data_IF_236774551577
#
_entry.id   IF_236774551577
#
_cell.length_a   1.000
_cell.length_b   1.000
_cell.length_c   1.000
_cell.angle_alpha   90.00
_cell.angle_beta   90.00
_cell.angle_gamma   90.00
#
_symmetry.space_group_name_H-M   'P 1'
#
loop_
_entity.id
_entity.type
_entity.pdbx_description
1 polymer ?
#
# COMPACT_ATOMS: atom_id res chain seq x y z
N UNK A 1 4.51 28.93 11.46
CA UNK A 1 3.34 29.00 10.01
C UNK A 1 2.20 28.36 10.62
N UNK A 2 1.00 28.50 10.24
CA UNK A 2 -0.67 28.01 10.91
C UNK A 2 0.20 26.38 10.59
N UNK A 3 -0.76 25.54 11.67
CA UNK A 3 -1.07 23.91 11.76
C UNK A 3 -0.74 23.32 10.12
N UNK A 4 0.23 23.12 9.94
CA UNK A 4 0.06 22.37 8.36
C UNK A 4 -0.34 21.06 8.81
N UNK A 5 -1.94 20.92 7.94
CA UNK A 5 -2.40 19.48 8.30
C UNK A 5 -2.10 18.81 7.23
N UNK A 6 -0.93 18.90 6.57
CA UNK A 6 0.67 17.48 6.05
C UNK A 6 1.67 17.58 7.12
N UNK A 7 1.99 16.75 7.16
CA UNK A 7 3.77 16.55 7.80
C UNK A 7 4.48 16.30 6.65
N UNK A 8 5.59 16.40 6.66
CA UNK A 8 6.76 15.85 5.52
C UNK A 8 7.64 15.70 6.50
N UNK A 9 7.73 14.11 6.41
CA UNK A 9 9.03 13.38 7.67
C UNK A 9 10.37 12.82 6.35
N UNK A 10 10.28 13.12 5.30
CA UNK A 10 11.48 12.73 3.87
C UNK A 10 11.28 14.01 2.70
N UNK A 11 12.60 13.96 2.52
CA UNK A 11 12.29 14.72 1.64
C UNK A 11 11.71 16.19 1.16
N UNK A 12 12.43 16.77 2.02
CA UNK A 12 11.06 18.05 2.52
C UNK A 12 10.87 18.96 1.28
N UNK A 13 11.89 18.87 1.01
CA UNK A 13 12.00 19.93 -0.31
C UNK A 13 10.98 19.95 -1.30
N UNK A 14 11.31 18.52 -2.06
CA UNK A 14 10.59 17.70 -2.60
C UNK A 14 9.26 17.95 -2.58
N UNK A 15 8.87 17.34 -1.05
CA UNK A 15 7.56 16.99 -0.71
C UNK A 15 6.86 18.76 -0.43
N UNK A 16 7.53 19.29 -0.51
CA UNK A 16 6.54 20.86 -0.66
C UNK A 16 6.74 21.07 -1.14
N UNK A 17 7.33 21.00 -2.51
CA UNK A 17 7.29 21.34 -4.25
C UNK A 17 6.42 20.92 -5.04
N UNK A 18 5.92 19.57 -4.71
CA UNK A 18 4.77 18.52 -5.08
C UNK A 18 3.30 19.19 -4.44
N UNK A 19 3.71 19.23 -3.07
CA UNK A 19 2.09 19.82 -2.52
C UNK A 19 2.38 20.97 -3.32
N UNK A 20 3.20 22.61 -3.92
CA UNK A 20 2.60 23.52 -3.90
C UNK A 20 2.13 23.39 -5.69
N UNK A 21 2.68 22.55 -6.59
CA UNK A 21 2.44 22.30 -7.33
C UNK A 21 1.00 21.66 -7.87
N UNK A 22 0.20 20.57 -7.16
CA UNK A 22 -0.67 20.12 -7.10
C UNK A 22 -2.07 20.58 -6.19
N UNK A 23 -1.39 22.07 -5.64
CA UNK A 23 -2.54 22.67 -4.75
C UNK A 23 -3.78 23.01 -6.05
N UNK A 24 -4.88 22.76 -5.00
CA UNK A 24 -6.39 23.29 -5.94
C UNK A 24 -6.78 22.15 -7.33
N UNK A 25 -5.97 20.96 -7.13
CA UNK A 25 -5.92 19.93 -8.19
C UNK A 25 -6.90 18.61 -7.65
N UNK A 26 -7.85 18.09 -8.40
CA UNK A 26 -8.14 16.99 -8.02
C UNK A 26 -7.82 15.76 -8.33
N UNK A 27 -7.41 15.15 -7.65
CA UNK A 27 -6.79 13.57 -8.21
C UNK A 27 -8.07 12.79 -8.52
N UNK A 28 -7.49 11.73 -9.48
CA UNK A 28 -8.13 10.45 -9.43
C UNK A 28 -7.64 9.19 -8.33
N UNK A 29 -8.71 8.52 -7.96
CA UNK A 29 -8.14 7.29 -7.09
C UNK A 29 -8.33 6.19 -8.03
N UNK A 30 -7.24 5.13 -7.82
CA UNK A 30 -7.27 3.71 -8.09
C UNK A 30 -6.93 3.08 -6.99
N UNK A 31 -7.81 2.42 -6.72
CA UNK A 31 -7.83 1.02 -5.59
C UNK A 31 -7.23 0.13 -6.25
N UNK A 32 -6.30 -0.86 -5.84
CA UNK A 32 -6.00 -2.32 -6.40
C UNK A 32 -6.03 -3.17 -4.78
N UNK A 33 -7.07 -4.02 -5.25
CA UNK A 33 -7.49 -5.31 -4.26
C UNK A 33 -6.89 -6.53 -4.97
N UNK A 34 -6.03 -7.05 -3.61
CA UNK A 34 -5.55 -8.42 -3.56
C UNK A 34 -5.68 -9.22 -2.72
N UNK A 35 -4.86 -10.55 -2.77
CA UNK A 35 -4.98 -11.38 -1.79
C UNK A 35 -3.72 -11.97 -1.95
N UNK A 36 -3.31 -12.86 -0.33
CA UNK A 36 -2.20 -13.40 -0.47
C UNK A 36 -2.86 -14.51 0.88
N UNK A 37 -1.85 -15.72 0.51
CA UNK A 37 -2.89 -16.59 1.91
C UNK A 37 -1.55 -16.44 3.13
N UNK A 38 -1.18 -15.71 3.20
CA UNK A 38 -0.10 -15.22 4.65
C UNK A 38 -1.21 -14.40 5.15
N UNK A 39 -1.90 -13.84 4.53
CA UNK A 39 -3.12 -13.09 5.56
C UNK A 39 -4.36 -13.97 6.28
N UNK A 40 -4.47 -15.31 5.80
CA UNK A 40 -4.69 -16.67 6.80
C UNK A 40 -4.42 -16.79 8.11
N UNK A 41 -3.10 -16.44 8.37
CA UNK A 41 -2.26 -16.84 9.50
C UNK A 41 -2.43 -16.34 10.20
N UNK A 42 -3.13 -17.19 11.75
CA UNK A 42 -3.23 -16.45 12.90
C UNK A 42 -2.73 -15.55 13.70
N UNK A 43 -3.32 -14.34 13.76
CA UNK A 43 -2.02 -13.47 14.07
C UNK A 43 -1.59 -12.30 13.20
N UNK A 44 -1.54 -12.74 11.92
CA UNK A 44 -0.58 -11.92 10.88
C UNK A 44 -1.53 -10.41 10.66
N UNK A 45 -2.67 -10.46 11.01
CA UNK A 45 -3.72 -8.91 11.24
C UNK A 45 -4.83 -9.14 11.95
N UNK A 46 -4.83 -7.84 12.20
CA UNK A 46 -6.41 -7.53 13.06
C UNK A 46 -7.21 -7.55 11.99
N UNK A 47 -7.20 -7.14 11.06
CA UNK A 47 -8.23 -7.45 10.13
C UNK A 47 -9.27 -8.75 10.12
N UNK A 48 -10.32 -8.00 9.79
CA UNK A 48 -11.73 -9.68 10.07
C UNK A 48 -11.78 -10.31 11.44
N UNK A 49 -13.18 -10.65 11.49
CA UNK A 49 -13.12 -11.69 13.14
C UNK A 49 -12.14 -12.64 13.19
N UNK A 50 -11.93 -13.10 11.82
CA UNK A 50 -11.39 -14.87 11.92
C UNK A 50 -10.23 -14.63 10.44
N UNK A 51 -9.50 -15.94 10.61
CA UNK A 51 -8.46 -15.95 9.51
C UNK A 51 -9.54 -15.68 8.16
N UNK A 52 -10.06 -17.05 7.95
CA UNK A 52 -11.29 -16.77 6.91
C UNK A 52 -11.95 -15.61 6.59
N UNK A 53 -12.59 -15.05 7.39
CA UNK A 53 -13.17 -13.92 7.08
C UNK A 53 -13.06 -13.05 6.45
N UNK A 54 -11.03 -12.99 6.63
CA UNK A 54 -9.78 -12.01 5.42
C UNK A 54 -10.00 -11.84 4.08
N UNK A 55 -10.56 -13.29 3.52
CA UNK A 55 -11.14 -13.75 2.14
C UNK A 55 -12.01 -12.32 1.38
N UNK A 56 -13.19 -11.75 2.48
CA UNK A 56 -13.52 -10.83 2.01
C UNK A 56 -13.77 -9.56 2.40
N UNK A 57 -12.36 -9.02 3.47
CA UNK A 57 -11.90 -8.04 3.52
C UNK A 57 -12.12 -6.39 2.47
N UNK A 58 -10.92 -7.01 1.60
CA UNK A 58 -11.42 -6.15 0.29
C UNK A 58 -12.40 -5.66 -0.37
N UNK A 59 -13.29 -7.12 -0.33
CA UNK A 59 -14.73 -6.76 -0.57
C UNK A 59 -15.97 -6.12 -0.40
N UNK A 60 -15.61 -5.89 1.24
CA UNK A 60 -16.35 -4.85 1.99
C UNK A 60 -15.74 -4.03 1.99
N UNK A 61 -14.56 -3.62 1.74
CA UNK A 61 -14.08 -2.16 1.57
C UNK A 61 -14.49 -2.04 0.22
N UNK A 62 -14.43 -2.68 -0.65
CA UNK A 62 -14.79 -1.57 -1.72
C UNK A 62 -16.37 -1.97 -2.48
N UNK A 63 -16.86 -2.37 -1.34
CA UNK A 63 -18.69 -2.22 -1.70
C UNK A 63 -18.69 -1.20 -0.87
N UNK A 64 -18.16 -0.94 0.21
CA UNK A 64 -18.21 0.42 1.23
C UNK A 64 -18.18 1.27 0.42
N UNK A 65 -16.74 1.69 0.18
CA UNK A 65 -16.13 2.65 -0.99
C UNK A 65 -17.12 2.85 -2.17
N UNK A 66 -17.42 2.42 -2.66
CA UNK A 66 -18.20 2.67 -4.39
C UNK A 66 -19.33 2.95 -3.86
N UNK A 67 -20.55 2.26 -2.94
CA UNK A 67 -21.60 2.66 -2.45
C UNK A 67 -21.99 2.91 -1.57
N UNK A 68 -21.09 3.26 -0.50
CA UNK A 68 -21.62 3.89 0.98
C UNK A 68 -22.45 3.09 1.79
N UNK A 69 -22.63 3.95 2.93
CA UNK A 69 -23.25 3.31 3.81
C UNK A 69 -25.12 3.04 3.80
N UNK A 70 -25.43 3.61 3.24
CA UNK A 70 -26.93 2.98 2.66
C UNK A 70 -27.20 1.94 1.99
N UNK A 71 -25.95 1.47 1.67
CA UNK A 71 -26.29 0.48 -0.02
C UNK A 71 -26.18 -1.09 1.13
N UNK A 72 -27.15 -1.71 0.99
CA UNK A 72 -26.76 -3.10 1.23
C UNK A 72 -26.06 -3.83 0.98
N UNK A 73 -24.94 -4.36 1.62
CA UNK A 73 -23.84 -4.62 0.87
C UNK A 73 -23.86 -6.60 0.55
N UNK A 74 -23.39 -6.99 -0.17
CA UNK A 74 -22.92 -8.31 -0.12
C UNK A 74 -22.04 -8.89 0.76
N UNK A 75 -20.92 -8.13 0.73
CA UNK A 75 -19.94 -8.37 2.10
C UNK A 75 -20.20 -6.93 3.27
N UNK A 76 -20.58 -7.54 4.23
CA UNK A 76 -20.73 -6.05 5.11
C UNK A 76 -18.92 -6.20 5.94
N UNK A 77 -19.23 -4.86 5.91
CA UNK A 77 -17.51 -4.48 6.96
C UNK A 77 -17.64 -5.01 8.24
N UNK A 78 -16.30 -5.71 9.06
CA UNK A 78 -16.61 -6.31 9.83
C UNK A 78 -17.09 -5.46 11.16
N UNK A 79 -17.31 -6.23 12.30
CA UNK A 79 -17.83 -5.58 13.62
C UNK A 79 -16.73 -4.32 14.03
N UNK A 80 -17.27 -3.06 13.86
CA UNK A 80 -16.48 -2.04 14.59
C UNK A 80 -16.14 -2.21 15.89
N UNK A 81 -15.75 -3.54 16.58
CA UNK A 81 -15.23 -3.30 17.79
C UNK A 81 -13.57 -3.10 18.08
N UNK A 82 -13.40 -3.05 17.30
CA UNK A 82 -11.62 -3.31 17.09
C UNK A 82 -11.11 -1.68 16.40
N UNK A 83 -12.14 -0.93 16.41
CA UNK A 83 -12.08 0.22 15.47
C UNK A 83 -12.69 0.11 13.63
N UNK A 84 -13.19 1.54 13.29
CA UNK A 84 -13.98 1.43 12.37
C UNK A 84 -12.69 1.41 11.01
N UNK A 85 -13.22 0.32 10.02
CA UNK A 85 -12.56 0.34 9.11
C UNK A 85 -12.15 1.60 8.47
N UNK A 86 -10.84 2.08 7.73
CA UNK A 86 -10.15 3.36 7.28
C UNK A 86 -10.64 3.65 5.83
N UNK A 87 -11.42 2.63 5.54
CA UNK A 87 -12.60 3.19 4.39
C UNK A 87 -13.53 4.16 4.63
N UNK A 88 -14.15 4.05 5.79
CA UNK A 88 -15.02 5.22 5.96
C UNK A 88 -14.22 6.59 6.14
N UNK A 89 -13.05 6.33 6.11
CA UNK A 89 -12.62 8.16 5.68
C UNK A 89 -12.54 8.12 4.26
N UNK A 90 -11.86 7.65 3.36
CA UNK A 90 -11.80 7.19 1.98
C UNK A 90 -12.99 7.60 1.69
N UNK A 91 -13.81 7.01 1.68
CA UNK A 91 -15.33 7.32 0.99
C UNK A 91 -15.65 8.65 1.84
N UNK A 92 -15.56 8.95 3.15
CA UNK A 92 -16.01 10.86 3.45
C UNK A 92 -15.62 11.97 2.05
N UNK A 93 -14.17 11.48 2.17
CA UNK A 93 -13.69 12.26 1.42
C UNK A 93 -13.86 12.74 -0.30
N UNK A 94 -13.75 11.12 -0.86
CA UNK A 94 -14.14 10.64 -2.13
C UNK A 94 -15.46 11.26 -2.54
N UNK A 95 -16.78 11.06 -1.87
CA UNK A 95 -18.34 11.05 -1.93
C UNK A 95 -18.37 12.64 -1.83
N UNK A 96 -17.82 13.43 -0.90
CA UNK A 96 -17.72 15.04 -0.61
C UNK A 96 -17.27 15.59 -1.88
N UNK A 97 -16.04 15.64 -2.14
CA UNK A 97 -15.41 15.74 -3.40
C UNK A 97 -15.18 15.38 -4.72
N UNK A 98 -16.18 14.26 -4.68
CA UNK A 98 -16.58 14.00 -5.88
C UNK A 98 -15.45 13.42 -6.99
N UNK A 99 -14.43 12.93 -6.52
CA UNK A 99 -13.30 11.98 -6.70
C UNK A 99 -13.62 10.42 -7.16
N UNK A 100 -13.13 10.75 -8.76
CA UNK A 100 -13.56 9.50 -9.49
C UNK A 100 -12.77 8.20 -8.63
N UNK A 101 -13.44 7.09 -8.81
CA UNK A 101 -12.84 5.83 -7.58
C UNK A 101 -12.58 5.03 -8.86
N UNK A 102 -11.42 4.10 -9.24
CA UNK A 102 -11.52 2.97 -10.22
C UNK A 102 -10.85 2.13 -9.35
N UNK A 103 -11.77 0.54 -9.20
CA UNK A 103 -11.44 -0.68 -8.17
C UNK A 103 -10.60 -1.89 -9.85
N UNK A 104 -9.59 -2.18 -9.17
CA UNK A 104 -8.81 -2.87 -9.86
C UNK A 104 -9.19 -4.28 -8.88
N UNK A 105 -9.05 -5.50 -9.56
CA UNK A 105 -8.31 -6.97 -9.54
C UNK A 105 -7.62 -7.47 -9.75
N UNK A 106 -6.28 -7.08 -9.05
CA UNK A 106 -5.16 -8.10 -9.03
C UNK A 106 -5.10 -9.62 -9.14
N UNK A 107 -6.00 -10.27 -8.11
CA UNK A 107 -6.52 -11.66 -7.79
C UNK A 107 -6.63 -11.96 -6.34
N UNK A 108 -8.37 -11.52 -6.29
CA UNK A 108 -9.02 -11.75 -5.30
C UNK A 108 -9.46 -12.89 -5.28
N UNK A 109 -9.50 -13.85 -4.08
CA UNK A 109 -10.70 -15.36 -4.43
C UNK A 109 -12.30 -15.33 -4.83
N UNK A 110 -12.77 -14.05 -4.23
CA UNK A 110 -14.17 -13.47 -4.93
C UNK A 110 -14.09 -12.23 -5.45
N UNK A 111 -15.00 -11.96 -6.33
CA UNK A 111 -14.98 -10.36 -6.44
C UNK A 111 -15.61 -9.94 -5.81
N UNK A 112 -15.68 -8.54 -5.23
CA UNK A 112 -16.65 -7.93 -4.64
C UNK A 112 -18.29 -7.40 -5.50
N UNK A 113 -19.10 -7.20 -5.36
CA UNK A 113 -20.25 -6.43 -5.62
C UNK A 113 -20.49 -5.29 -6.84
N UNK A 114 -18.92 -5.00 -7.06
CA UNK A 114 -19.47 -3.48 -7.50
C UNK A 114 -18.43 -3.49 -8.99
N UNK A 115 -18.89 -2.31 -9.64
CA UNK A 115 -18.21 -2.26 -10.85
C UNK A 115 -16.66 -2.32 -10.37
N UNK A 116 -15.82 -3.43 -11.21
CA UNK A 116 -15.03 -3.94 -11.33
C UNK A 116 -13.90 -4.11 -12.61
N UNK A 117 -12.25 -3.56 -12.70
CA UNK A 117 -11.88 -3.45 -13.70
C UNK A 117 -10.61 -4.97 -13.29
N UNK A 118 -10.99 -6.38 -14.17
CA UNK A 118 -10.62 -7.41 -13.82
C UNK A 118 -9.23 -7.43 -14.45
N UNK A 119 -7.89 -7.50 -13.67
CA UNK A 119 -6.60 -7.13 -14.28
C UNK A 119 -6.38 -8.95 -14.64
N UNK A 120 -7.19 -9.88 -14.70
CA UNK A 120 -6.62 -11.41 -15.30
C UNK A 120 -5.69 -11.78 -13.95
N UNK A 121 -5.45 -11.54 -13.05
CA UNK A 121 -4.64 -11.95 -12.07
C UNK A 121 -4.79 -13.06 -10.92
N UNK A 122 -4.08 -13.97 -10.30
CA UNK A 122 -4.60 -14.54 -8.62
C UNK A 122 -3.89 -14.05 -7.79
N UNK A 123 -4.66 -15.01 -6.50
CA UNK A 123 -4.68 -14.78 -5.42
C UNK A 123 -2.73 -15.55 -5.29
N UNK A 124 -1.92 -14.70 -4.41
CA UNK A 124 -1.18 -15.02 -4.14
C UNK A 124 -0.78 -16.37 -2.82
N UNK A 125 0.00 -17.12 -3.19
CA UNK A 125 -0.15 -18.37 -2.23
C UNK A 125 0.82 -17.83 -1.02
N UNK A 126 0.99 -18.95 0.52
CA UNK A 126 1.61 -17.94 1.73
C UNK A 126 3.19 -17.53 1.04
N UNK A 127 3.31 -16.26 1.29
CA UNK A 127 4.86 -16.11 0.85
C UNK A 127 5.71 -17.18 2.07
N UNK A 128 5.85 -17.89 2.89
CA UNK A 128 6.45 -18.53 3.61
C UNK A 128 6.90 -20.14 2.57
N UNK A 129 6.13 -20.01 1.53
CA UNK A 129 6.38 -21.11 0.77
C UNK A 129 7.53 -21.25 -0.08
N UNK A 130 7.76 -19.65 -0.47
CA UNK A 130 9.22 -19.14 -1.20
C UNK A 130 8.32 -19.15 -3.03
N UNK A 131 7.29 -19.40 -3.00
CA UNK A 131 6.54 -19.83 -4.33
C UNK A 131 5.33 -18.87 -4.33
N UNK A 132 4.95 -17.56 -4.29
CA UNK A 132 3.87 -16.97 -4.08
C UNK A 132 2.75 -17.07 -5.29
N UNK A 133 3.60 -16.50 -6.19
CA UNK A 133 3.21 -16.68 -7.26
C UNK A 133 3.82 -16.86 -8.59
N UNK A 134 2.88 -17.27 -9.72
CA UNK A 134 3.64 -17.80 -10.73
C UNK A 134 3.86 -16.66 -12.00
N UNK A 135 5.53 -17.05 -12.35
CA UNK A 135 6.73 -15.90 -13.05
C UNK A 135 5.51 -15.27 -13.77
N UNK A 136 4.77 -15.84 -14.77
CA UNK A 136 3.74 -15.48 -15.98
C UNK A 136 2.71 -14.49 -15.28
N UNK A 137 1.94 -14.95 -14.51
CA UNK A 137 1.09 -14.34 -13.38
C UNK A 137 1.79 -12.99 -13.64
N UNK A 138 2.73 -12.93 -12.23
CA UNK A 138 3.59 -11.48 -12.39
C UNK A 138 3.83 -10.56 -13.48
N UNK A 139 4.70 -10.88 -14.63
CA UNK A 139 4.54 -10.15 -15.87
C UNK A 139 3.59 -9.67 -16.25
N UNK A 140 2.42 -10.78 -16.40
CA UNK A 140 1.17 -9.89 -16.79
C UNK A 140 0.36 -9.35 -15.92
N UNK A 141 0.30 -9.16 -14.74
CA UNK A 141 -0.14 -8.11 -13.81
C UNK A 141 1.04 -6.58 -14.06
N UNK A 142 2.40 -6.73 -13.93
CA UNK A 142 3.26 -5.67 -14.47
C UNK A 142 2.80 -4.87 -15.93
N UNK A 143 2.34 -5.88 -16.54
CA UNK A 143 1.92 -5.14 -18.12
C UNK A 143 0.88 -4.33 -17.84
N UNK A 144 -0.40 -5.26 -17.05
CA UNK A 144 -1.83 -4.20 -16.75
C UNK A 144 -1.27 -3.06 -15.67
N UNK A 145 -0.81 -3.45 -15.04
CA UNK A 145 -0.09 -1.63 -14.41
C UNK A 145 0.28 -0.89 -15.38
N UNK A 146 1.32 -0.83 -16.32
CA UNK A 146 1.75 -0.09 -17.04
C UNK A 146 0.74 0.39 -17.94
N UNK A 147 -0.35 -0.23 -18.10
CA UNK A 147 -1.40 -0.01 -19.09
C UNK A 147 -2.61 1.02 -18.39
N UNK A 148 -2.58 0.47 -17.49
CA UNK A 148 -3.79 1.25 -16.24
C UNK A 148 -3.08 2.63 -15.84
N UNK A 149 -2.21 2.21 -15.50
CA UNK A 149 -1.17 4.05 -15.19
C UNK A 149 -1.07 4.89 -16.25
N UNK A 150 -0.43 3.95 -17.83
CA UNK A 150 -0.72 5.15 -18.58
C UNK A 150 -2.48 5.92 -18.60
N UNK A 151 -3.57 5.24 -18.79
CA UNK A 151 -4.75 5.30 -19.05
C UNK A 151 -5.27 6.15 -18.14
N UNK A 152 -4.67 6.25 -16.56
CA UNK A 152 -5.00 7.00 -15.53
C UNK A 152 -4.52 8.62 -15.75
N UNK A 153 -3.34 8.14 -16.55
CA UNK A 153 -2.44 9.62 -16.40
C UNK A 153 -2.71 10.43 -17.68
N UNK A 154 -3.33 9.54 -18.43
CA UNK A 154 -3.52 10.38 -20.13
C UNK A 154 -4.34 11.83 -19.96
N UNK A 155 -5.04 12.19 -18.68
CA UNK A 155 -5.82 13.54 -18.44
C UNK A 155 -5.09 14.52 -17.46
N UNK A 156 -4.63 13.76 -16.60
CA UNK A 156 -4.02 14.14 -15.40
C UNK A 156 -2.73 15.27 -15.50
N UNK A 157 -2.36 15.47 -16.84
CA UNK A 157 -1.20 16.20 -16.71
C UNK A 157 -0.65 17.69 -15.76
N UNK A 158 -2.17 18.39 -15.31
CA UNK A 158 -1.83 19.17 -14.34
C UNK A 158 -2.19 18.93 -13.09
N UNK A 159 -2.66 17.06 -12.76
CA UNK A 159 -3.01 17.14 -11.84
C UNK A 159 -2.32 15.19 -11.11
N UNK A 160 -2.49 14.78 -10.52
CA UNK A 160 -2.23 13.65 -10.15
C UNK A 160 -2.78 12.51 -9.76
N UNK A 161 -2.43 11.15 -9.91
CA UNK A 161 -3.48 10.03 -9.26
C UNK A 161 -2.74 9.71 -8.11
N UNK A 162 -3.78 9.23 -7.56
CA UNK A 162 -3.55 8.29 -5.96
C UNK A 162 -3.76 6.58 -6.26
N UNK A 163 -2.88 6.11 -6.10
CA UNK A 163 -2.94 4.41 -6.01
C UNK A 163 -3.01 3.92 -4.57
N UNK A 164 -4.21 3.68 -4.15
CA UNK A 164 -4.40 2.88 -3.12
C UNK A 164 -4.50 1.32 -3.03
N UNK A 165 -4.75 0.52 -1.89
CA UNK A 165 -4.61 -0.66 -1.70
C UNK A 165 -5.52 -1.30 -1.07
N UNK A 166 -5.42 -3.02 -1.03
CA UNK A 166 -6.45 -3.85 0.37
C UNK A 166 -6.11 -5.13 0.38
N UNK A 167 -4.84 -5.22 0.69
CA UNK A 167 -4.38 -6.57 0.57
C UNK A 167 -4.16 -7.21 2.40
N UNK A 168 -4.90 -7.76 3.19
CA UNK A 168 -4.77 -8.47 4.24
C UNK A 168 -3.40 -9.41 3.72
N UNK A 169 -2.61 -9.22 5.07
CA UNK A 169 -1.10 -9.61 4.75
C UNK A 169 -0.48 -8.90 4.82
N UNK A 170 -0.60 -7.94 3.62
CA UNK A 170 -0.09 -6.95 2.76
C UNK A 170 1.44 -6.39 3.42
N UNK A 171 1.43 -6.13 4.95
CA UNK A 171 2.73 -5.62 5.83
C UNK A 171 3.49 -6.82 5.52
N UNK A 172 3.11 -8.21 5.54
CA UNK A 172 4.30 -9.16 5.93
C UNK A 172 4.80 -9.70 4.41
N UNK A 173 4.02 -9.65 3.18
CA UNK A 173 4.80 -9.35 1.65
C UNK A 173 5.70 -8.38 1.32
N UNK A 174 5.52 -6.97 1.97
CA UNK A 174 6.27 -5.82 2.13
C UNK A 174 7.30 -5.87 2.72
N UNK A 175 7.14 -6.26 3.72
CA UNK A 175 8.76 -6.75 4.61
C UNK A 175 9.73 -7.76 3.89
N UNK A 176 8.82 -9.12 3.16
CA UNK A 176 9.63 -9.74 2.27
C UNK A 176 10.20 -9.14 0.71
N UNK A 177 9.47 -8.47 0.64
CA UNK A 177 10.44 -7.57 -0.83
C UNK A 177 11.26 -6.73 -0.65
N UNK A 178 10.86 -5.94 0.94
CA UNK A 178 12.08 -5.04 1.17
C UNK A 178 12.98 -5.76 1.54
N UNK A 179 13.15 -6.91 2.17
CA UNK A 179 14.11 -7.50 2.25
C UNK A 179 14.80 -7.77 1.50
N UNK A 180 14.20 -8.87 0.41
CA UNK A 180 14.88 -9.35 -0.70
C UNK A 180 15.26 -8.88 -1.39
N UNK A 181 15.13 -7.03 -1.66
CA UNK A 181 15.33 -6.53 -1.99
C UNK A 181 16.81 -5.69 -1.52
N UNK A 182 17.17 -6.15 -0.41
CA UNK A 182 18.68 -5.89 0.30
C UNK A 182 18.33 -4.52 1.30
N UNK A 183 17.03 -4.22 1.50
CA UNK A 183 16.60 -3.09 2.65
C UNK A 183 16.19 -3.82 3.38
N UNK A 184 17.14 -3.06 4.66
CA UNK A 184 17.25 -3.03 6.43
C UNK A 184 15.65 -2.72 6.99
N UNK A 185 14.83 -3.46 6.42
CA UNK A 185 13.06 -3.43 6.92
C UNK A 185 12.65 -4.11 8.57
N UNK A 186 13.85 -5.16 8.76
CA UNK A 186 13.11 -5.54 10.12
C UNK A 186 13.05 -4.82 11.37
N UNK A 187 12.02 -5.31 11.85
CA UNK A 187 11.47 -4.11 12.77
C UNK A 187 10.63 -3.05 12.49
N UNK A 188 10.67 -3.09 11.10
CA UNK A 188 10.29 -1.52 10.97
C UNK A 188 8.63 -1.14 10.13
N UNK A 189 8.20 -2.57 9.38
CA UNK A 189 7.00 -2.29 9.00
C UNK A 189 5.72 -2.52 9.68
N UNK A 190 4.93 -1.62 10.09
CA UNK A 190 3.77 -1.67 10.69
C UNK A 190 3.11 -2.78 10.50
N UNK A 191 1.94 -2.79 11.55
CA UNK A 191 0.64 -3.71 11.41
C UNK A 191 -0.48 -2.83 11.71
N UNK A 192 -1.86 -3.99 11.48
CA UNK A 192 -2.92 -3.35 11.98
C UNK A 192 -3.14 -3.57 13.51
N UNK A 193 -2.22 -4.36 14.01
CA UNK A 193 -2.22 -4.70 15.57
C UNK A 193 -2.04 -3.40 16.50
N UNK A 194 -2.17 -2.73 17.72
CA UNK A 194 -1.52 -1.82 18.21
C UNK A 194 0.00 -1.42 18.43
N UNK A 195 0.30 -3.43 18.72
CA UNK A 195 1.69 -3.65 18.86
C UNK A 195 1.96 -4.05 17.41
N UNK A 196 3.35 -3.99 16.85
CA UNK A 196 3.75 -4.91 15.39
C UNK A 196 4.09 -5.92 15.98
N UNK A 197 3.42 -7.14 15.16
CA UNK A 197 3.92 -8.63 15.56
C UNK A 197 5.08 -8.80 14.62
N UNK A 198 6.05 -7.99 14.88
CA UNK A 198 7.61 -8.19 14.35
C UNK A 198 8.11 -9.79 14.03
N UNK A 199 7.90 -10.02 15.22
CA UNK A 199 8.84 -11.29 15.06
C UNK A 199 7.93 -12.69 14.09
N UNK A 200 6.76 -12.39 13.98
CA UNK A 200 6.10 -13.70 13.36
C UNK A 200 6.32 -13.12 12.19
N UNK A 201 6.50 -11.82 11.62
CA UNK A 201 6.45 -11.31 10.02
C UNK A 201 7.76 -12.04 9.43
N UNK A 202 8.83 -11.91 10.90
CA UNK A 202 10.23 -12.14 10.61
C UNK A 202 10.27 -13.12 9.86
N UNK A 203 10.13 -14.20 10.98
CA UNK A 203 9.93 -15.57 10.46
C UNK A 203 9.37 -15.95 9.59
N UNK A 204 8.16 -15.73 9.04
CA UNK A 204 7.84 -16.07 7.45
C UNK A 204 8.52 -15.87 6.34
N UNK A 205 8.80 -14.65 6.64
CA UNK A 205 9.78 -14.16 5.62
C UNK A 205 10.68 -14.62 5.10
N UNK A 206 11.63 -14.90 6.78
CA UNK A 206 12.59 -16.01 6.61
C UNK A 206 12.95 -17.13 5.99
N UNK A 207 11.80 -17.44 6.19
CA UNK A 207 11.36 -19.21 5.45
C UNK A 207 11.26 -18.95 4.19
N UNK A 208 10.21 -17.88 4.05
CA UNK A 208 10.12 -17.99 1.85
C UNK A 208 11.19 -17.73 1.57
N UNK A 209 12.32 -16.72 2.17
CA UNK A 209 13.38 -16.21 1.14
C UNK A 209 14.54 -17.22 1.10
N UNK A 210 14.28 -18.41 1.76
CA UNK A 210 15.15 -19.59 2.35
C UNK A 210 15.09 -20.29 1.03
N UNK A 211 14.09 -20.93 1.48
CA UNK A 211 13.24 -21.80 0.13
C UNK A 211 13.13 -21.33 -1.08
N UNK A 212 13.00 -20.09 -1.23
CA UNK A 212 12.81 -19.70 -2.76
C UNK A 212 14.51 -19.88 -3.21
N UNK A 213 15.84 -19.22 -2.21
CA UNK A 213 17.06 -19.69 -2.79
C UNK A 213 17.19 -21.24 -3.24
N UNK A 214 16.83 -21.67 -1.85
CA UNK A 214 17.04 -23.70 -2.28
C UNK A 214 16.11 -24.09 -4.25
N UNK A 215 14.90 -23.01 -4.13
CA UNK A 215 14.76 -23.48 -5.63
C UNK A 215 14.90 -23.03 -6.57
N UNK A 216 16.34 -22.02 -6.59
CA UNK A 216 17.08 -21.59 -7.38
C UNK A 216 18.51 -22.57 -7.55
N UNK A 217 19.19 -22.70 -6.42
CA UNK A 217 19.93 -23.72 -6.84
C UNK A 217 19.78 -25.03 -7.43
N UNK A 218 18.28 -25.60 -7.28
CA UNK A 218 17.98 -26.97 -7.91
C UNK A 218 17.61 -26.65 -9.52
N UNK A 219 17.53 -25.77 -9.99
CA UNK A 219 17.51 -25.41 -11.73
C UNK A 219 18.91 -24.77 -12.01
N UNK A 220 19.73 -25.35 -11.34
CA UNK A 220 21.11 -25.55 -12.34
C UNK A 220 21.61 -26.27 -13.80
N UNK A 221 20.97 -25.54 -14.43
CA UNK A 221 20.34 -25.62 -16.29
C UNK A 221 20.88 -24.66 -16.90
N UNK A 222 20.50 -23.74 -16.93
CA UNK A 222 20.21 -22.33 -17.99
C UNK A 222 20.43 -21.01 -17.14
N UNK A 223 20.70 -20.42 -16.71
CA UNK A 223 20.67 -19.00 -15.82
C UNK A 223 20.94 -18.56 -14.63
N UNK A 224 21.83 -18.03 -14.54
CA UNK A 224 22.38 -17.11 -13.16
C UNK A 224 21.85 -17.97 -11.61
N UNK A 225 22.56 -18.16 -10.99
CA UNK A 225 22.32 -18.33 -9.61
C UNK A 225 22.04 -17.33 -8.82
N UNK A 226 20.58 -17.57 -7.96
CA UNK A 226 20.00 -16.70 -6.81
C UNK A 226 20.57 -17.36 -6.11
N UNK A 227 21.27 -16.55 -5.35
CA UNK A 227 21.86 -16.87 -3.97
C UNK A 227 21.23 -15.91 -2.87
N UNK A 228 20.07 -16.06 -2.25
CA UNK A 228 19.50 -15.30 -0.93
C UNK A 228 20.03 -15.50 -0.06
N UNK A 229 20.96 -16.78 0.64
CA UNK A 229 21.08 -16.68 2.10
C UNK A 229 22.85 -16.03 2.01
N UNK A 230 23.40 -15.79 1.27
CA UNK A 230 24.46 -14.74 1.29
C UNK A 230 23.82 -13.27 1.95
N UNK A 231 22.73 -12.82 1.34
CA UNK A 231 22.29 -11.72 1.73
C UNK A 231 21.37 -11.69 3.05
N UNK A 232 21.23 -12.52 4.02
CA UNK A 232 20.84 -12.46 5.21
C UNK A 232 21.86 -12.59 6.26
N UNK A 233 23.04 -13.34 5.78
CA UNK A 233 24.66 -13.41 6.67
C UNK A 233 24.97 -12.21 6.78
N UNK A 234 25.30 -11.70 5.85
CA UNK A 234 26.14 -9.94 5.52
C UNK A 234 25.48 -9.13 4.24
N UNK A 235 24.89 -8.08 4.88
CA UNK A 235 24.30 -7.23 4.24
C UNK A 235 24.95 -6.23 3.31
N UNK A 236 26.69 -6.37 3.92
CA UNK A 236 27.56 -5.48 2.63
C UNK A 236 28.02 -6.58 1.81
N UNK A 237 27.71 -7.61 1.52
CA UNK A 237 28.64 -8.95 0.46
C UNK A 237 28.21 -8.11 -0.85
N UNK A 238 29.10 -7.67 -1.80
CA UNK A 238 28.68 -6.65 -3.04
C UNK A 238 28.92 -7.85 -3.94
N UNK A 239 27.73 -8.42 -4.22
CA UNK A 239 27.30 -9.96 -4.83
C UNK A 239 26.32 -9.28 -6.08
N UNK A 240 27.22 -9.08 -6.96
CA UNK A 240 26.30 -8.09 -8.50
C UNK A 240 26.04 -9.74 -9.03
N UNK A 241 25.00 -10.30 -8.63
CA UNK A 241 23.97 -10.78 -9.64
C UNK A 241 22.58 -10.24 -9.42
N UNK A 242 22.24 -9.44 -10.32
CA UNK A 242 20.53 -8.84 -9.59
C UNK A 242 19.77 -9.78 -10.02
N UNK A 243 19.15 -10.39 -8.94
CA UNK A 243 17.68 -10.99 -8.86
C UNK A 243 16.91 -9.92 -9.44
N UNK A 244 16.21 -10.28 -10.63
CA UNK A 244 14.97 -9.89 -11.20
C UNK A 244 13.97 -9.55 -10.15
N UNK A 245 13.63 -8.31 -10.11
CA UNK A 245 12.60 -7.60 -9.26
C UNK A 245 11.15 -8.55 -9.68
N UNK A 246 11.05 -8.77 -10.26
CA UNK A 246 9.53 -9.69 -10.74
C UNK A 246 9.91 -11.45 -10.54
N UNK A 247 10.50 -11.56 -9.71
CA UNK A 247 11.12 -13.14 -9.75
C UNK A 247 10.78 -13.18 -8.31
N UNK A 248 11.60 -12.13 -7.72
CA UNK A 248 11.04 -11.45 -6.15
C UNK A 248 9.78 -11.61 -5.66
N UNK A 249 8.90 -10.98 -6.28
CA UNK A 249 7.40 -10.89 -6.15
C UNK A 249 6.85 -12.19 -6.84
N UNK A 250 7.27 -12.89 -7.25
CA UNK A 250 6.86 -14.04 -7.74
C UNK A 250 7.16 -14.97 -6.44
N UNK A 251 8.50 -14.93 -5.80
CA UNK A 251 8.91 -15.81 -4.77
C UNK A 251 7.93 -15.75 -3.33
N UNK A 252 7.87 -14.23 -3.07
CA UNK A 252 7.64 -14.05 -1.73
C UNK A 252 6.74 -12.84 -1.87
N UNK A 253 6.10 -12.06 -2.82
CA UNK A 253 5.23 -11.39 -2.87
C UNK A 253 3.92 -11.12 -3.01
N UNK A 254 3.11 -10.10 -3.50
CA UNK A 254 1.64 -10.34 -3.29
C UNK A 254 1.20 -9.62 -5.32
N UNK A 255 -0.13 -9.73 -5.79
CA UNK A 255 -0.29 -9.43 -6.48
C UNK A 255 -0.80 -7.90 -6.85
N UNK A 256 -0.97 -7.12 -5.65
CA UNK A 256 -0.99 -5.56 -5.77
C UNK A 256 0.40 -4.82 -5.96
N UNK A 257 1.64 -5.33 -5.50
CA UNK A 257 2.61 -4.74 -5.26
C UNK A 257 3.63 -4.61 -6.58
N UNK A 258 3.14 -5.76 -7.73
CA UNK A 258 4.01 -5.42 -8.73
C UNK A 258 2.24 -4.70 -9.80
N UNK A 259 1.14 -4.97 -9.81
CA UNK A 259 0.74 -4.03 -10.08
C UNK A 259 0.63 -2.06 -10.31
N UNK A 260 0.46 -1.83 -8.71
CA UNK A 260 0.90 -0.62 -8.44
C UNK A 260 2.05 -0.03 -8.72
N UNK A 261 3.20 -1.05 -8.73
CA UNK A 261 4.56 -0.75 -9.36
C UNK A 261 4.50 -0.29 -10.75
N UNK A 262 3.52 -0.94 -11.60
CA UNK A 262 3.80 -0.73 -13.02
C UNK A 262 2.76 0.29 -13.51
N UNK A 263 1.79 0.67 -12.40
CA UNK A 263 0.81 1.59 -12.42
C UNK A 263 1.64 3.03 -12.27
N UNK A 264 2.51 3.01 -11.11
CA UNK A 264 3.25 4.80 -10.89
C UNK A 264 4.44 4.65 -12.02
N UNK A 265 5.12 3.71 -12.03
CA UNK A 265 6.11 3.64 -13.07
C UNK A 265 5.55 4.50 -14.75
N UNK A 266 4.43 3.95 -15.28
CA UNK A 266 4.04 4.63 -16.01
C UNK A 266 3.63 6.20 -15.95
N UNK A 267 2.82 6.10 -14.72
CA UNK A 267 2.18 7.48 -14.64
C UNK A 267 2.75 8.61 -13.89
N UNK A 268 3.79 8.20 -13.49
CA UNK A 268 5.17 9.79 -13.58
C UNK A 268 5.26 10.14 -14.52
N UNK A 269 5.86 9.39 -15.18
CA UNK A 269 6.33 10.35 -17.11
C UNK A 269 5.14 11.56 -17.13
N UNK A 270 3.95 11.38 -16.90
CA UNK A 270 3.08 12.44 -17.58
C UNK A 270 2.32 13.41 -16.32
N UNK A 271 2.30 12.74 -15.28
CA UNK A 271 1.50 13.86 -13.93
C UNK A 271 2.16 13.23 -12.83
N UNK A 272 1.92 13.77 -11.51
CA UNK A 272 1.76 13.37 -9.96
C UNK A 272 1.50 11.90 -9.84
N UNK A 273 2.08 11.52 -8.59
CA UNK A 273 1.49 10.18 -8.33
C UNK A 273 1.36 9.96 -6.81
N UNK A 274 0.73 9.73 -5.92
CA UNK A 274 0.58 9.41 -4.51
C UNK A 274 0.43 8.27 -4.29
N UNK A 275 1.35 7.31 -3.88
CA UNK A 275 1.35 6.30 -3.46
C UNK A 275 0.40 6.20 -2.02
N UNK A 276 -1.02 5.88 -1.81
CA UNK A 276 -1.54 5.84 -0.60
C UNK A 276 -1.36 4.42 -0.01
N UNK A 277 -0.89 5.14 1.18
CA UNK A 277 -0.76 3.86 2.19
C UNK A 277 0.72 4.20 2.89
N UNK A 278 0.89 3.19 3.53
CA UNK A 278 2.36 3.24 4.58
C UNK A 278 3.56 2.51 4.19
N UNK A 279 3.90 1.11 4.91
CA UNK A 279 5.03 1.12 4.63
C UNK A 279 5.17 -0.28 3.85
N UNK A 280 3.74 -0.44 2.97
CA UNK A 280 3.60 -1.30 2.05
C UNK A 280 3.75 -0.33 0.49
N UNK A 281 3.47 0.97 0.97
CA UNK A 281 3.58 1.65 0.01
C UNK A 281 4.88 2.18 -0.28
N UNK A 282 5.86 2.12 0.69
CA UNK A 282 7.63 1.87 0.81
C UNK A 282 7.93 0.79 0.43
N UNK A 283 7.15 -0.47 0.33
CA UNK A 283 7.82 -1.48 -0.27
C UNK A 283 7.44 -1.14 -1.77
N UNK A 284 6.16 -0.84 -2.00
CA UNK A 284 6.08 -0.96 -3.69
C UNK A 284 6.89 0.17 -4.21
N UNK A 285 7.43 2.00 -3.81
CA UNK A 285 8.68 2.43 -4.39
C UNK A 285 9.44 1.78 -4.63
N UNK A 286 10.37 1.09 -3.46
CA UNK A 286 11.54 0.02 -3.51
C UNK A 286 11.62 -0.81 -4.76
N UNK A 287 10.33 -1.40 -5.08
CA UNK A 287 10.42 -2.04 -6.09
C UNK A 287 9.90 -1.59 -7.58
N UNK A 288 9.66 -0.18 -7.51
CA UNK A 288 9.23 -0.10 -8.92
C UNK A 288 10.39 0.61 -9.30
N UNK A 289 11.17 0.78 -8.47
CA UNK A 289 12.93 1.72 -8.56
C UNK A 289 13.76 0.47 -8.62
N UNK A 290 13.37 -0.60 -8.48
CA UNK A 290 14.49 -2.02 -8.50
C UNK A 290 13.96 -2.30 -10.13
N UNK A 291 12.58 -2.43 -10.42
CA UNK A 291 12.27 -2.74 -11.57
C UNK A 291 12.05 -1.68 -12.72
N UNK A 292 12.59 -0.40 -12.54
CA UNK A 292 12.90 0.52 -13.43
C UNK A 292 14.50 0.59 -14.32
N UNK A 293 15.13 0.29 -12.73
CA UNK A 293 16.59 -0.24 -12.77
C UNK A 293 16.69 -1.85 -13.76
N UNK A 294 16.23 -2.51 -13.59
CA UNK A 294 16.12 -3.58 -14.09
C UNK A 294 15.72 -3.95 -15.65
N UNK A 295 14.90 -3.39 -16.00
CA UNK A 295 14.56 -3.34 -17.44
C UNK A 295 14.41 -1.91 -18.18
N UNK A 296 15.62 -0.66 -17.32
CA UNK A 296 15.66 0.18 -17.76
C UNK A 296 14.74 0.92 -18.69
N UNK A 297 13.09 0.88 -17.53
CA UNK A 297 12.16 2.12 -17.38
C UNK A 297 12.36 3.37 -17.09
N UNK A 298 12.18 4.02 -18.28
CA UNK A 298 11.96 5.75 -17.62
C UNK A 298 10.79 5.83 -16.84
N UNK A 299 10.82 6.78 -15.83
CA UNK A 299 10.27 7.18 -14.70
C UNK A 299 10.07 8.64 -14.29
N UNK A 300 9.93 9.28 -13.40
CA UNK A 300 10.08 10.36 -12.56
C UNK A 300 9.72 10.52 -10.82
N UNK A 301 11.13 9.76 -10.73
CA UNK A 301 11.28 10.18 -9.01
C UNK A 301 10.63 10.66 -8.65
N UNK A 302 10.61 12.42 -8.80
CA UNK A 302 10.89 13.40 -8.44
C UNK A 302 8.52 14.12 -8.23
N UNK A 303 8.26 13.21 -9.37
CA UNK A 303 6.74 12.94 -9.69
C UNK A 303 5.87 11.80 -8.38
N UNK A 304 6.56 11.76 -7.62
CA UNK A 304 6.31 10.68 -6.93
C UNK A 304 6.25 10.60 -5.46
N UNK A 305 5.29 10.82 -4.72
CA UNK A 305 5.26 10.92 -2.97
C UNK A 305 4.48 9.93 -2.60
N UNK A 306 4.91 9.39 -1.07
CA UNK A 306 4.25 8.09 -0.48
C UNK A 306 3.37 9.65 0.75
N UNK A 307 1.99 9.20 1.01
CA UNK A 307 0.54 9.69 1.05
C UNK A 307 0.25 8.66 2.04
N UNK A 308 0.09 8.74 3.91
CA UNK A 308 -0.57 8.06 4.95
C UNK A 308 -0.66 8.86 5.82
N UNK A 309 -1.52 7.96 6.87
CA UNK A 309 -2.13 8.53 8.30
C UNK A 309 -0.88 9.19 9.22
N UNK A 310 -1.13 9.71 9.82
CA UNK A 310 0.27 10.03 11.22
C UNK A 310 0.13 8.69 12.02
N UNK A 311 -0.70 8.00 12.42
CA UNK A 311 -0.92 7.14 13.31
C UNK A 311 -0.09 5.84 12.47
N UNK A 312 0.64 5.47 11.14
CA UNK A 312 1.40 5.15 10.67
C UNK A 312 2.76 5.79 10.72
N UNK A 313 3.00 7.11 10.44
CA UNK A 313 4.05 7.38 10.29
C UNK A 313 5.15 7.43 11.98
N UNK A 314 4.14 7.78 12.89
CA UNK A 314 4.28 8.28 14.00
C UNK A 314 4.32 7.06 15.06
N UNK A 315 4.25 5.95 14.28
CA UNK A 315 3.73 4.35 14.96
C UNK A 315 4.78 4.05 15.91
N UNK A 316 5.04 4.03 17.49
CA UNK A 316 6.04 3.93 18.06
C UNK A 316 6.21 2.60 18.16
N UNK A 317 5.52 1.50 17.76
CA UNK A 317 5.94 0.26 17.41
C UNK A 317 6.49 0.08 16.28
N UNK A 318 6.45 0.61 15.45
CA UNK A 318 6.59 0.69 14.14
C UNK A 318 7.91 1.92 13.40
N UNK A 319 9.17 2.02 12.23
CA UNK A 319 9.54 2.84 11.99
C UNK A 319 9.41 3.22 10.81
N UNK A 320 8.36 3.23 10.55
CA UNK A 320 8.06 4.13 9.13
C UNK A 320 8.81 5.21 8.35
N UNK A 321 9.08 6.51 9.09
CA UNK A 321 10.51 7.08 8.34
C UNK A 321 11.81 6.79 8.40
N UNK A 322 12.48 5.99 9.49
CA UNK A 322 13.64 5.11 9.31
C UNK A 322 13.62 4.05 7.58
N UNK A 323 12.42 3.31 8.14
CA UNK A 323 12.31 2.79 6.92
C UNK A 323 12.24 3.65 5.19
N UNK A 324 11.93 4.29 5.42
CA UNK A 324 11.56 5.63 4.41
C UNK A 324 13.61 5.76 3.91
N UNK A 325 13.70 6.31 4.85
CA UNK A 325 15.08 6.72 4.87
C UNK A 325 16.06 5.53 4.62
N UNK A 326 15.93 4.58 4.96
CA UNK A 326 16.58 3.00 4.34
C UNK A 326 16.37 2.92 3.02
N UNK A 327 15.27 3.38 2.24
CA UNK A 327 15.69 3.41 0.85
C UNK A 327 16.45 3.86 0.42
N UNK A 328 17.18 5.31 0.53
CA UNK A 328 18.25 5.68 0.17
C UNK A 328 19.59 4.97 0.56
N UNK A 329 19.99 4.30 1.40
CA UNK A 329 21.21 3.34 1.68
C UNK A 329 21.07 1.84 0.77
N UNK A 330 19.80 1.29 0.33
CA UNK A 330 19.77 0.21 -0.66
C UNK A 330 20.70 -0.10 -1.68
N UNK A 331 21.46 -0.51 -2.24
CA UNK A 331 22.66 -0.96 -3.67
C UNK A 331 21.48 -0.67 -4.65
N UNK A 332 20.00 -0.66 -5.08
CA UNK A 332 18.98 -1.12 -5.55
C UNK A 332 19.12 0.59 -6.36
N UNK A 333 19.38 1.70 -6.57
CA UNK A 333 19.47 2.99 -6.51
C UNK A 333 20.71 4.03 -6.92
N UNK A 334 20.97 3.60 -8.67
CA UNK A 334 21.71 4.11 -9.06
C UNK A 334 21.24 6.37 -9.40
N UNK A 335 20.02 6.09 -8.69
CA UNK A 335 19.47 7.64 -8.26
C UNK A 335 19.19 7.59 -6.96
N UNK A 336 19.63 6.55 -6.31
CA UNK A 336 19.05 6.78 -4.39
C UNK A 336 18.38 8.02 -4.10
N UNK A 337 16.99 7.99 -4.28
CA UNK A 337 15.83 8.70 -3.71
C UNK A 337 15.27 7.94 -2.95
N UNK A 338 15.14 8.56 -1.64
CA UNK A 338 14.15 8.55 -0.47
C UNK A 338 12.75 8.97 -1.65
N UNK A 339 11.46 8.37 -1.26
CA UNK A 339 10.24 9.57 -1.83
C UNK A 339 9.80 10.09 -0.85
N UNK A 340 9.39 11.36 -0.94
CA UNK A 340 8.80 12.14 0.25
C UNK A 340 7.56 11.34 0.82
N UNK A 341 7.65 11.38 2.18
CA UNK A 341 6.71 11.34 3.27
C UNK A 341 5.64 11.58 3.61
N UNK A 342 4.52 11.88 3.23
CA UNK A 342 3.48 12.48 3.41
C UNK A 342 2.47 11.91 4.47
N UNK A 343 2.06 12.72 5.37
CA UNK A 343 0.90 11.81 6.50
C UNK A 343 0.13 13.42 7.01
N UNK A 344 -1.08 12.82 6.61
CA UNK A 344 -2.39 13.32 7.10
C UNK A 344 -2.14 13.64 8.72
N UNK A 345 -2.51 15.13 9.48
CA UNK A 345 -2.61 15.30 11.07
C UNK A 345 -3.74 15.23 11.28
N UNK A 346 -4.69 14.17 10.61
CA UNK A 346 -6.31 14.30 11.03
C UNK A 346 -5.91 13.45 12.49
N UNK A 347 -6.92 13.56 13.19
CA UNK A 347 -6.84 13.54 14.68
C UNK A 347 -8.37 12.90 14.94
N UNK A 348 -8.62 11.56 15.81
CA UNK A 348 -9.82 11.15 16.27
C UNK A 348 -9.94 11.56 17.66
N UNK A 349 -9.13 12.36 18.63
CA UNK A 349 -9.04 12.36 19.63
C UNK A 349 -10.24 12.78 20.51
N UNK A 350 -11.20 13.94 19.62
CA UNK A 350 -12.35 14.90 19.64
C UNK A 350 -13.84 14.03 19.43
N UNK A 351 -13.41 12.61 18.37
CA UNK A 351 -14.39 12.17 17.91
C UNK A 351 -15.44 11.59 19.21
N UNK A 352 -16.73 11.56 18.72
CA UNK A 352 -17.78 11.23 19.71
C UNK A 352 -18.27 9.74 19.90
N UNK A 353 -17.70 9.19 18.50
CA UNK A 353 -17.44 7.41 18.23
C UNK A 353 -16.05 6.75 18.52
N UNK A 354 -16.19 5.80 19.42
CA UNK A 354 -15.16 5.23 19.92
C UNK A 354 -14.31 4.16 19.54
N UNK A 355 -14.97 3.87 18.21
CA UNK A 355 -14.19 3.36 17.06
C UNK A 355 -13.78 4.03 16.13
N UNK A 356 -13.52 5.15 16.03
CA UNK A 356 -13.08 6.22 15.82
C UNK A 356 -11.46 6.54 16.61
N UNK A 357 -11.68 7.18 17.75
CA UNK A 357 -10.91 6.96 18.74
C UNK A 357 -9.67 6.07 18.87
N UNK A 358 -10.14 4.92 18.40
CA UNK A 358 -9.70 3.09 18.47
C UNK A 358 -8.08 3.96 17.89
N UNK A 359 -8.25 4.44 17.19
CA UNK A 359 -6.81 5.00 16.09
C UNK A 359 -6.04 5.78 16.92
N UNK A 360 -5.99 6.63 17.60
CA UNK A 360 -5.32 7.14 18.67
C UNK A 360 -4.79 5.78 19.44
N UNK A 361 -5.24 4.73 20.03
CA UNK A 361 -4.53 3.70 20.83
C UNK A 361 -3.47 3.01 19.54
N UNK A 362 -3.66 3.21 18.32
CA UNK A 362 -2.63 2.53 17.47
C UNK A 362 -3.31 1.21 16.72
N UNK A 363 -4.98 0.93 17.22
CA UNK A 363 -5.51 0.12 16.14
C UNK A 363 -5.86 0.78 14.43
N UNK A 364 -5.85 -0.77 13.75
CA UNK A 364 -6.62 -0.14 12.48
C UNK A 364 -5.14 0.50 11.32
N UNK A 365 -4.91 2.30 11.96
CA UNK A 365 -4.41 2.76 11.59
C UNK A 365 -4.39 3.88 10.00
N UNK A 366 -4.16 2.95 9.05
CA UNK A 366 -3.97 3.00 7.61
C UNK A 366 -4.82 1.85 6.49
N UNK A 367 -5.07 2.13 5.43
CA UNK A 367 -6.13 1.43 4.88
C UNK A 367 -7.19 2.32 3.55
N UNK A 368 -7.03 1.28 2.04
CA UNK A 368 -8.03 2.07 1.37
C UNK A 368 -7.48 3.73 0.97
N UNK A 369 -5.95 3.89 1.11
CA UNK A 369 -5.78 4.97 0.90
C UNK A 369 -6.32 6.34 2.00
N UNK A 370 -6.28 6.17 2.86
CA UNK A 370 -7.38 6.97 4.14
C UNK A 370 -6.22 7.97 4.10
N UNK A 371 -5.08 8.03 4.03
CA UNK A 371 -4.08 9.34 4.67
C UNK A 371 -4.19 10.10 3.52
N UNK A 372 -4.17 9.66 2.43
CA UNK A 372 -4.04 10.79 0.63
C UNK A 372 -5.18 11.11 0.75
N UNK A 373 -6.46 10.01 0.53
CA UNK A 373 -7.60 11.07 0.74
C UNK A 373 -7.69 12.47 1.82
N UNK A 374 -7.13 12.53 2.93
CA UNK A 374 -7.06 13.74 3.82
C UNK A 374 -6.24 14.80 2.80
N UNK A 375 -5.19 14.01 2.42
CA UNK A 375 -3.87 14.65 1.85
C UNK A 375 -4.68 15.64 0.79
N UNK A 376 -5.31 14.70 -0.29
CA UNK A 376 -6.24 15.35 -1.42
C UNK A 376 -6.99 16.49 -0.73
N UNK A 377 -7.89 16.14 0.53
CA UNK A 377 -8.85 17.19 0.31
C UNK A 377 -8.56 18.17 1.05
N UNK A 378 -7.33 17.93 1.67
CA UNK A 378 -6.60 19.31 2.41
C UNK A 378 -6.19 20.37 1.04
N UNK A 379 -5.25 19.34 -0.37
CA UNK A 379 -4.52 20.31 -1.11
C UNK A 379 -5.90 20.68 -1.89
N UNK A 380 -7.17 20.05 -1.99
CA UNK A 380 -8.01 20.55 -3.38
C UNK A 380 -8.78 21.40 -3.04
N UNK A 381 -9.52 21.35 -1.57
CA UNK A 381 -10.09 22.23 -0.87
C UNK A 381 -10.07 23.17 0.31
N UNK A 382 -8.61 23.22 1.09
CA UNK A 382 -8.08 23.16 2.23
C UNK A 382 -9.34 23.28 3.60
N UNK A 383 -9.71 21.09 3.06
CA UNK A 383 -10.37 21.14 4.49
C UNK A 383 -9.03 21.13 5.70
N UNK A 384 -9.55 21.20 6.84
CA UNK A 384 -9.39 21.74 8.18
C UNK A 384 -9.71 19.88 8.89
N UNK A 385 -9.33 20.11 10.15
CA UNK A 385 -9.42 18.81 11.06
C UNK A 385 -10.73 18.76 11.25
N UNK A 386 -11.80 19.61 11.51
CA UNK A 386 -12.83 20.11 11.99
C UNK A 386 -13.81 18.73 10.55
N UNK A 387 -14.00 19.46 9.23
CA UNK A 387 -14.55 19.34 8.33
C UNK A 387 -14.26 17.88 7.87
N UNK A 388 -12.74 17.41 8.01
CA UNK A 388 -12.38 16.08 7.57
C UNK A 388 -13.58 15.21 9.19
N UNK A 389 -13.20 15.73 10.45
CA UNK A 389 -13.59 14.52 11.43
C UNK A 389 -14.81 14.70 11.08
N UNK A 390 -16.22 15.81 10.70
CA UNK A 390 -17.57 15.82 10.75
C UNK A 390 -17.78 14.87 9.61
N UNK A 391 -17.23 14.79 8.33
CA UNK A 391 -17.65 14.27 7.07
C UNK A 391 -17.47 12.56 7.31
N UNK A 392 -16.14 12.48 7.98
CA UNK A 392 -16.25 11.14 8.54
C UNK A 392 -16.92 10.06 9.29
N UNK A 393 -17.32 11.57 10.99
CA UNK A 393 -18.87 10.84 11.28
C UNK A 393 -19.75 10.82 11.37
N UNK A 394 -20.08 11.36 9.71
CA UNK A 394 -21.21 11.30 8.91
C UNK A 394 -21.13 10.23 8.19
N UNK A 395 -20.19 9.66 7.57
CA UNK A 395 -20.49 8.35 7.04
C UNK A 395 -20.86 7.52 8.11
N UNK A 396 -20.39 7.22 9.46
CA UNK A 396 -20.79 6.42 10.93
C UNK A 396 -22.03 6.50 10.99
N UNK A 397 -22.01 7.46 11.18
CA UNK A 397 -23.88 7.56 11.66
C UNK A 397 -24.55 7.52 10.68
N UNK A 398 -25.01 7.78 8.96
CA UNK A 398 -25.52 6.65 8.40
C UNK A 398 -25.15 5.21 8.25
N UNK A 399 -24.39 4.90 8.79
CA UNK A 399 -24.17 3.28 8.17
C UNK A 399 -24.86 3.04 9.92
N UNK A 400 -25.11 3.52 10.84
CA UNK A 400 -25.67 3.44 12.07
C UNK A 400 -27.17 2.76 11.84
N UNK A 401 -27.47 4.11 10.87
CA UNK A 401 -29.21 4.40 11.06
C UNK A 401 -29.67 3.31 9.90
N UNK A 402 -28.53 2.81 8.58
CA UNK A 402 -29.11 2.27 7.54
C UNK A 402 -29.78 0.84 7.64
N UNK A 403 -29.78 0.20 8.99
CA UNK A 403 -29.74 -0.98 8.80
C UNK A 403 -30.83 -1.18 10.16
N UNK A 404 -30.99 -0.29 10.99
CA UNK A 404 -32.62 -0.23 12.06
C UNK A 404 -33.61 -0.09 11.48
#
# INVERSE_FOLDING_TARGET
MPNSQIRIYTQKEQGEEWLRRYRGSLPVFGCVLGFTETGLIPGISAAGRTPEDRKYTACADAEFLYYGPEHKPQHPLPPLAAGASPVLISRAVFESLKIPVHLFNAGLPHPPAVPLIDLGGASAKCLSGGAAMEITTVHHLFKQGLLWGERLAANMQESYVIFGECVVGGTTTALAILTALGIDAAGKVNSSHPICNHGQKWALVQAGLEKAGDRGQGRQGEQGEINFQSKIQDPKSKIRNSVDPLQLVAAVGDPMQVVVAGMAIAASRSCGVMLAGGTQMLAVYALMSAIAQAYALSWQPEAVVVGTTRWVAEDPTGATVDLALSLEKGNLTQSGTTPPLLATDLSFADSRYPQLRAYEQGFVKEGMGAGAACIAAHLSQNWQQDKLLAAIESQLERLSTAFH
#
